data_IF_775196248503
#
_entry.id   IF_775196248503
#
_cell.length_a   1.000
_cell.length_b   1.000
_cell.length_c   1.000
_cell.angle_alpha   90.00
_cell.angle_beta   90.00
_cell.angle_gamma   90.00
#
_symmetry.space_group_name_H-M   'P 1'
#
loop_
_entity.id
_entity.type
_entity.pdbx_description
1 polymer ?
#
# COMPACT_ATOMS: atom_id res chain seq x y z
N UNK A 1 16.68 -1.70 47.63
CA UNK A 1 18.07 -1.61 46.57
C UNK A 1 18.54 -0.02 47.23
N UNK A 2 19.22 0.52 47.58
CA UNK A 2 19.59 1.95 47.22
C UNK A 2 19.79 2.36 46.07
N UNK A 3 19.53 3.40 44.95
CA UNK A 3 19.79 3.67 43.80
C UNK A 3 21.00 4.16 43.87
N UNK A 4 21.91 3.32 42.72
CA UNK A 4 23.25 3.50 42.10
C UNK A 4 23.47 5.04 42.11
N UNK A 5 24.10 5.50 42.33
CA UNK A 5 24.89 7.10 42.11
C UNK A 5 25.55 7.17 40.97
N UNK A 6 25.78 6.30 40.31
CA UNK A 6 26.88 6.10 39.46
C UNK A 6 25.53 5.57 38.21
N UNK A 7 24.35 5.64 38.22
CA UNK A 7 23.37 5.48 37.22
C UNK A 7 23.59 6.06 35.68
N UNK A 8 23.39 7.58 36.25
CA UNK A 8 23.30 8.48 35.21
C UNK A 8 24.75 8.37 34.33
N UNK A 9 25.79 8.30 34.88
CA UNK A 9 26.95 8.20 33.89
C UNK A 9 27.09 6.90 33.26
N UNK A 10 26.52 5.63 34.21
CA UNK A 10 26.23 4.67 33.07
C UNK A 10 25.63 4.55 32.00
N UNK A 11 24.32 5.24 32.21
CA UNK A 11 23.53 5.90 31.05
C UNK A 11 24.11 6.62 30.04
N UNK A 12 24.85 7.59 30.31
CA UNK A 12 25.99 8.24 29.36
C UNK A 12 26.85 7.26 28.38
N UNK A 13 27.46 6.55 29.47
CA UNK A 13 28.36 5.63 28.43
C UNK A 13 27.98 4.46 27.51
N UNK A 14 26.57 4.37 27.58
CA UNK A 14 25.99 3.55 26.64
C UNK A 14 25.82 4.45 25.47
N UNK A 15 24.94 5.72 25.70
CA UNK A 15 24.66 6.21 24.49
C UNK A 15 26.27 6.94 23.53
N UNK A 16 27.34 7.38 24.74
CA UNK A 16 28.46 7.69 23.79
C UNK A 16 29.01 6.60 23.02
N UNK A 17 29.13 5.10 23.66
CA UNK A 17 29.33 3.79 22.71
C UNK A 17 28.77 3.83 21.61
N UNK A 18 27.35 4.07 21.40
CA UNK A 18 26.76 4.24 20.82
C UNK A 18 27.02 5.13 19.40
N UNK A 19 27.83 6.08 19.49
CA UNK A 19 28.25 7.03 18.49
C UNK A 19 28.87 6.73 17.68
N UNK A 20 30.12 5.46 17.94
CA UNK A 20 31.05 5.40 17.02
C UNK A 20 30.78 3.48 16.75
N UNK A 21 29.76 2.96 16.84
CA UNK A 21 28.83 1.91 16.33
C UNK A 21 28.64 2.19 14.60
N UNK A 22 28.76 0.98 13.93
CA UNK A 22 28.47 1.28 12.45
C UNK A 22 26.99 1.63 12.09
N UNK A 23 26.16 2.39 11.36
CA UNK A 23 25.17 2.79 11.32
C UNK A 23 24.55 1.37 10.63
N UNK A 24 23.58 1.26 10.81
CA UNK A 24 22.39 0.21 10.14
C UNK A 24 21.41 0.80 9.11
N UNK A 25 21.45 2.39 9.38
CA UNK A 25 20.20 2.81 8.26
C UNK A 25 20.82 2.54 6.30
N UNK A 26 19.60 2.30 6.00
CA UNK A 26 19.62 1.95 4.99
C UNK A 26 19.31 3.25 3.83
N UNK A 27 20.28 3.61 3.05
CA UNK A 27 19.84 4.89 2.33
C UNK A 27 18.77 4.84 1.11
N UNK A 28 17.77 5.37 1.54
CA UNK A 28 16.52 5.65 0.85
C UNK A 28 17.02 6.87 0.28
N UNK A 29 16.73 6.98 -1.18
CA UNK A 29 15.90 6.18 -2.10
C UNK A 29 16.97 5.28 -2.77
N UNK A 30 18.56 5.72 -2.69
CA UNK A 30 19.75 4.65 -3.29
C UNK A 30 18.90 3.33 -3.64
N UNK A 31 19.03 2.82 -1.92
CA UNK A 31 18.42 0.89 -1.37
C UNK A 31 17.06 1.42 -1.18
N UNK A 32 16.25 0.22 -1.90
CA UNK A 32 15.24 0.26 -1.79
C UNK A 32 14.98 -1.04 -0.64
N UNK A 33 14.23 -1.04 -0.17
CA UNK A 33 13.97 -2.66 0.74
C UNK A 33 13.25 -3.72 -0.20
N UNK A 34 13.36 -4.52 -0.79
CA UNK A 34 12.53 -5.78 -1.51
C UNK A 34 11.24 -5.48 -0.82
N UNK A 35 9.94 -5.57 -1.24
CA UNK A 35 8.24 -5.93 -0.50
C UNK A 35 8.24 -6.93 -0.51
N UNK A 36 7.39 -7.69 0.92
CA UNK A 36 6.72 -8.82 0.86
C UNK A 36 6.08 -9.52 -0.20
N UNK A 37 5.55 -10.59 -1.19
CA UNK A 37 4.65 -10.73 -1.86
C UNK A 37 3.44 -10.77 -1.26
N UNK A 38 2.77 -10.63 -0.13
CA UNK A 38 1.68 -9.94 0.14
C UNK A 38 1.55 -8.78 1.05
N UNK A 39 2.10 -7.96 0.57
CA UNK A 39 2.50 -6.51 0.82
C UNK A 39 1.28 -5.95 -0.21
N UNK A 40 0.62 -4.96 0.41
CA UNK A 40 -0.90 -4.34 0.78
C UNK A 40 -0.67 -3.05 0.10
N UNK A 41 0.15 -2.32 -1.09
CA UNK A 41 0.39 -1.45 -1.24
C UNK A 41 -0.76 -0.41 -1.89
N UNK A 42 -0.54 0.18 -2.77
CA UNK A 42 -1.28 1.06 -3.61
C UNK A 42 -2.67 0.11 -4.58
N UNK A 43 -3.85 0.81 -4.45
CA UNK A 43 -4.86 -0.10 -5.45
C UNK A 43 -4.89 0.06 -6.80
N UNK A 44 -4.91 -0.98 -7.39
CA UNK A 44 -5.25 -0.92 -8.96
C UNK A 44 -6.89 -1.03 -9.24
N UNK A 45 -7.33 -1.02 -10.25
CA UNK A 45 -8.65 -1.13 -10.87
C UNK A 45 -7.73 -2.04 -12.37
N UNK A 46 -8.54 -3.43 -12.99
CA UNK A 46 -8.17 -3.78 -13.70
C UNK A 46 -9.32 -3.65 -15.19
N UNK A 47 -8.38 -4.21 -16.35
CA UNK A 47 -9.48 -3.99 -17.51
C UNK A 47 -9.30 -5.90 -18.17
N UNK A 48 -10.04 -5.91 -18.42
CA UNK A 48 -10.25 -7.41 -19.08
C UNK A 48 -9.20 -7.34 -20.39
N UNK A 49 -8.89 -8.38 -21.12
CA UNK A 49 -7.74 -8.27 -22.27
C UNK A 49 -8.53 -7.39 -23.36
N UNK A 50 -9.82 -7.51 -23.39
CA UNK A 50 -10.61 -6.49 -24.94
C UNK A 50 -10.80 -4.73 -24.42
N UNK A 51 -10.05 -4.95 -22.97
CA UNK A 51 -10.05 -3.14 -23.16
C UNK A 51 -10.80 -2.75 -22.11
N UNK A 52 -12.21 -3.23 -21.59
CA UNK A 52 -13.36 -2.97 -20.71
C UNK A 52 -12.79 -2.97 -19.26
N UNK A 53 -13.85 -2.36 -18.57
CA UNK A 53 -13.55 -2.05 -17.33
C UNK A 53 -13.72 -3.75 -16.54
N UNK A 54 -13.03 -4.25 -15.59
CA UNK A 54 -14.10 -5.43 -14.53
C UNK A 54 -14.72 -4.58 -13.36
N UNK A 55 -14.68 -3.64 -13.42
CA UNK A 55 -15.36 -2.05 -12.48
C UNK A 55 -16.84 -2.58 -12.99
N UNK A 56 -17.85 -2.97 -12.04
CA UNK A 56 -19.37 -3.06 -12.33
C UNK A 56 -20.12 -1.72 -11.82
N UNK A 57 -19.51 -0.99 -11.02
CA UNK A 57 -20.22 -0.18 -10.00
C UNK A 57 -20.98 -1.02 -8.99
N UNK A 58 -20.20 -2.14 -8.38
CA UNK A 58 -21.66 -2.90 -7.59
C UNK A 58 -21.72 -1.95 -5.88
N UNK A 59 -20.67 -1.08 -5.49
CA UNK A 59 -20.38 -0.56 -4.49
C UNK A 59 -19.76 -1.77 -3.11
N UNK A 60 -19.81 -3.07 -3.14
CA UNK A 60 -19.47 -3.80 -2.21
C UNK A 60 -17.57 -3.65 -1.64
N UNK A 61 -17.21 -3.21 -2.23
CA UNK A 61 -15.77 -2.74 -2.06
C UNK A 61 -15.71 -1.23 -0.95
N UNK A 62 -16.99 -1.00 -1.35
CA UNK A 62 -17.45 0.57 -0.43
C UNK A 62 -17.92 0.02 1.17
N UNK A 63 -19.24 -0.83 0.60
CA UNK A 63 -19.52 -1.46 2.16
C UNK A 63 -18.62 -2.05 2.77
N UNK A 64 -17.86 -2.87 2.35
CA UNK A 64 -16.73 -3.37 3.02
C UNK A 64 -15.44 -2.44 3.47
N UNK A 65 -15.95 -1.31 3.05
CA UNK A 65 -14.64 -0.46 3.89
C UNK A 65 -14.28 0.10 5.59
N UNK A 66 -13.83 -0.57 6.06
CA UNK A 66 -13.96 0.47 7.45
C UNK A 66 -13.34 1.45 7.72
N UNK A 67 -12.59 2.02 6.66
CA UNK A 67 -12.70 3.58 6.79
C UNK A 67 -13.23 4.64 6.23
N UNK A 68 -14.36 3.64 5.16
CA UNK A 68 -15.12 4.73 4.56
C UNK A 68 -13.93 5.86 3.66
N UNK A 69 -13.39 5.08 2.98
CA UNK A 69 -12.45 5.78 2.07
C UNK A 69 -12.92 5.61 0.74
N UNK A 70 -14.00 4.74 0.14
CA UNK A 70 -14.54 4.79 -1.05
C UNK A 70 -15.77 5.18 -1.70
N UNK A 71 -15.39 5.95 -2.77
CA UNK A 71 -16.49 6.53 -2.97
C UNK A 71 -16.64 5.76 -4.65
N UNK A 72 -18.28 5.03 -4.78
CA UNK A 72 -18.69 4.99 -6.11
C UNK A 72 -19.73 5.13 -6.39
N UNK A 73 -20.19 5.85 -7.75
CA UNK A 73 -20.80 6.19 -8.95
C UNK A 73 -21.24 5.20 -9.75
N UNK A 74 -22.34 4.68 -9.79
CA UNK A 74 -22.55 3.40 -10.71
C UNK A 74 -23.53 4.66 -11.74
N UNK A 75 -23.08 4.05 -13.01
CA UNK A 75 -24.02 4.12 -14.29
C UNK A 75 -24.41 3.12 -15.57
N UNK A 76 -25.28 3.21 -15.90
CA UNK A 76 -26.02 2.77 -16.97
C UNK A 76 -24.80 2.25 -18.34
N UNK A 77 -24.10 0.99 -18.77
CA UNK A 77 -23.76 1.19 -19.92
C UNK A 77 -24.68 0.97 -20.88
N UNK A 78 -24.35 1.86 -22.09
CA UNK A 78 -24.94 1.97 -23.15
C UNK A 78 -24.99 1.35 -24.57
N UNK A 79 -25.46 1.08 -25.49
CA UNK A 79 -24.97 0.07 -26.65
C UNK A 79 -23.92 0.81 -27.27
N UNK A 80 -23.85 2.22 -27.77
CA UNK A 80 -23.17 2.85 -28.25
C UNK A 80 -21.93 3.35 -27.18
N UNK A 81 -21.74 3.12 -25.70
CA UNK A 81 -20.28 3.35 -25.22
C UNK A 81 -20.65 2.30 -24.27
N UNK A 82 -19.93 1.48 -24.58
CA UNK A 82 -19.63 0.11 -23.61
C UNK A 82 -18.01 0.19 -22.90
N UNK A 83 -18.84 0.56 -21.54
CA UNK A 83 -17.57 1.16 -20.66
C UNK A 83 -17.09 -0.48 -19.74
N UNK A 84 -17.53 -1.07 -19.66
CA UNK A 84 -17.82 -2.32 -18.68
C UNK A 84 -17.91 -3.91 -19.24
N UNK A 85 -17.79 -4.77 -19.09
CA UNK A 85 -18.02 -5.84 -19.56
C UNK A 85 -19.60 -6.42 -19.15
N UNK A 86 -20.14 -6.09 -17.92
CA UNK A 86 -21.42 -5.73 -17.18
C UNK A 86 -22.58 -4.70 -18.02
N UNK A 87 -24.13 -4.74 -17.30
CA UNK A 87 -24.73 -3.54 -17.81
C UNK A 87 -24.67 -2.07 -16.76
N UNK A 88 -23.52 -2.05 -16.47
CA UNK A 88 -23.48 -0.66 -15.23
C UNK A 88 -21.84 -0.95 -15.37
N UNK A 89 -21.14 0.22 -14.97
CA UNK A 89 -20.27 1.05 -14.81
C UNK A 89 -19.88 1.34 -13.79
N UNK A 90 -18.53 1.44 -13.16
CA UNK A 90 -18.07 2.87 -12.00
C UNK A 90 -18.21 4.00 -12.80
N UNK A 91 -19.25 5.07 -12.77
CA UNK A 91 -19.40 6.32 -13.88
C UNK A 91 -17.74 7.21 -12.81
N UNK A 92 -18.14 7.30 -11.02
CA UNK A 92 -17.12 7.79 -10.49
C UNK A 92 -16.51 6.69 -9.55
N UNK A 93 -15.41 6.73 -9.47
CA UNK A 93 -14.85 5.90 -8.63
C UNK A 93 -13.34 6.33 -7.86
N UNK A 94 -13.42 6.69 -6.66
CA UNK A 94 -12.64 7.61 -5.69
C UNK A 94 -11.84 6.67 -4.34
N UNK A 95 -10.75 6.97 -3.84
CA UNK A 95 -10.63 6.21 -2.98
C UNK A 95 -9.71 6.91 -2.00
N UNK A 96 -10.19 7.54 -0.69
CA UNK A 96 -9.13 8.90 -0.05
C UNK A 96 -8.13 7.87 0.32
N UNK A 97 -6.83 8.06 0.27
CA UNK A 97 -5.90 7.41 0.23
C UNK A 97 -5.13 7.68 1.72
N UNK A 98 -5.45 9.12 2.32
CA UNK A 98 -5.20 9.80 3.36
C UNK A 98 -5.73 9.22 4.52
N UNK A 99 -7.26 8.36 3.97
CA UNK A 99 -7.99 7.58 5.18
C UNK A 99 -7.84 5.99 5.02
N UNK A 100 -7.13 5.57 4.00
CA UNK A 100 -6.95 4.05 3.54
C UNK A 100 -6.48 3.81 4.53
N UNK A 101 -6.53 2.54 5.43
CA UNK A 101 -5.68 1.75 6.19
C UNK A 101 -4.63 0.59 5.63
N UNK A 102 -5.26 0.30 4.41
CA UNK A 102 -4.58 -0.58 3.29
C UNK A 102 -4.63 -1.78 3.64
N UNK A 103 -6.16 -1.82 4.57
CA UNK A 103 -6.41 -3.50 5.32
C UNK A 103 -6.98 -5.06 4.42
N UNK A 104 -7.16 -4.56 2.82
CA UNK A 104 -7.41 -5.31 1.56
C UNK A 104 -8.82 -5.58 1.90
N UNK A 105 -9.75 -5.01 2.41
CA UNK A 105 -11.38 -5.96 2.74
C UNK A 105 -11.92 -5.48 1.16
N UNK A 106 -11.85 -4.68 0.86
CA UNK A 106 -11.90 -3.96 -1.08
C UNK A 106 -11.84 -4.93 -1.86
N UNK A 107 -10.76 -5.89 -1.77
CA UNK A 107 -10.42 -6.60 -3.06
C UNK A 107 -10.76 -8.10 -2.23
N UNK A 108 -10.71 -8.20 -1.28
CA UNK A 108 -11.47 -9.69 -1.09
C UNK A 108 -13.34 -9.88 -1.44
N UNK A 109 -13.58 -8.31 -0.67
CA UNK A 109 -15.23 -7.97 -1.18
C UNK A 109 -15.95 -8.14 -2.93
N UNK A 110 -14.57 -8.05 -3.74
CA UNK A 110 -14.82 -7.78 -5.18
C UNK A 110 -15.29 -8.73 -5.95
N UNK A 111 -16.36 -9.65 -6.47
CA UNK A 111 -16.27 -10.79 -7.38
C UNK A 111 -16.44 -10.73 -8.31
N UNK A 112 -15.59 -9.70 -9.05
CA UNK A 112 -15.24 -9.22 -10.25
C UNK A 112 -13.58 -9.24 -10.37
N UNK A 113 -12.86 -9.33 -9.37
CA UNK A 113 -11.44 -9.39 -9.27
C UNK A 113 -10.80 -7.70 -10.23
N UNK A 114 -11.90 -6.94 -10.18
CA UNK A 114 -11.70 -5.49 -10.30
C UNK A 114 -10.57 -4.38 -9.81
N UNK A 115 -10.62 -4.84 -8.15
CA UNK A 115 -9.84 -3.99 -7.82
C UNK A 115 -8.80 -5.22 -7.56
N UNK A 116 -7.27 -4.76 -6.95
CA UNK A 116 -6.31 -5.67 -6.28
C UNK A 116 -5.63 -4.37 -5.54
N UNK A 117 -4.72 -4.64 -4.34
CA UNK A 117 -3.88 -4.07 -3.44
C UNK A 117 -2.38 -4.46 -4.64
N UNK A 118 -1.55 -3.07 -5.04
CA UNK A 118 -0.50 -3.83 -5.57
C UNK A 118 0.92 -3.44 -4.65
N UNK A 119 2.23 -4.08 -5.23
CA UNK A 119 3.32 -3.83 -4.38
C UNK A 119 3.92 -2.03 -3.76
N UNK A 120 3.44 -1.36 -4.86
CA UNK A 120 3.80 0.08 -4.42
C UNK A 120 3.37 0.82 -3.17
N UNK A 121 4.47 1.32 -2.71
CA UNK A 121 3.81 2.00 -1.55
C UNK A 121 4.49 3.48 -1.91
N UNK A 122 5.01 4.36 -2.73
CA UNK A 122 5.66 5.65 -2.68
C UNK A 122 4.48 6.12 -3.41
N UNK A 123 3.41 6.78 -2.22
CA UNK A 123 2.54 7.27 -2.71
C UNK A 123 2.35 8.83 -1.97
N UNK A 124 3.61 9.74 -1.45
CA UNK A 124 3.81 10.82 -1.20
C UNK A 124 3.41 11.84 -2.33
N UNK A 125 2.58 12.76 -1.73
CA UNK A 125 2.01 13.18 -2.17
C UNK A 125 2.20 14.80 -1.51
N UNK A 126 2.01 16.04 -2.45
CA UNK A 126 2.19 17.93 -1.46
C UNK A 126 1.08 17.99 -1.23
N UNK A 127 0.00 17.75 -1.70
CA UNK A 127 -2.00 18.22 -0.75
C UNK A 127 -2.10 16.92 -1.00
N UNK A 128 -3.11 17.63 0.30
CA UNK A 128 -3.83 16.32 0.78
C UNK A 128 -4.99 15.49 -0.76
N UNK A 129 -5.14 16.66 -1.40
CA UNK A 129 -6.70 16.30 -2.54
C UNK A 129 -6.20 15.62 -3.94
N UNK A 130 -4.45 15.83 -3.69
CA UNK A 130 -3.68 14.28 -4.44
C UNK A 130 -4.07 13.15 -4.06
N UNK A 131 -3.94 12.78 -2.97
CA UNK A 131 -4.62 11.82 -2.22
C UNK A 131 -5.79 11.30 -2.26
N UNK A 132 -6.83 11.80 -3.39
CA UNK A 132 -7.47 11.59 -3.65
C UNK A 132 -7.59 10.57 -4.73
N UNK A 133 -7.48 9.06 -4.85
CA UNK A 133 -6.99 8.75 -6.60
C UNK A 133 -8.06 8.29 -7.05
N UNK A 134 -8.30 9.30 -8.54
CA UNK A 134 -9.42 8.74 -9.16
C UNK A 134 -9.20 7.68 -9.99
N UNK A 135 -10.41 7.35 -10.58
CA UNK A 135 -10.72 6.21 -11.46
C UNK A 135 -9.46 5.70 -12.46
N UNK A 136 -9.63 7.05 -12.64
CA UNK A 136 -8.58 7.49 -13.98
C UNK A 136 -6.59 6.97 -13.17
N UNK A 137 -6.57 7.36 -12.26
CA UNK A 137 -5.07 7.23 -11.77
C UNK A 137 -5.17 6.04 -11.65
N UNK A 138 -6.56 5.12 -10.81
CA UNK A 138 -6.35 3.54 -10.31
C UNK A 138 -6.17 2.50 -11.26
N UNK A 139 -6.91 2.58 -12.39
CA UNK A 139 -6.49 2.42 -14.14
C UNK A 139 -5.22 2.33 -14.54
N UNK A 140 -4.60 3.49 -14.12
CA UNK A 140 -3.47 3.64 -15.01
C UNK A 140 -2.40 2.23 -14.24
N UNK A 141 -1.42 2.09 -15.44
CA UNK A 141 -0.27 0.82 -15.19
C UNK A 141 0.95 1.68 -14.10
N UNK A 142 1.19 0.84 -13.57
CA UNK A 142 2.21 1.44 -12.32
C UNK A 142 3.38 1.99 -12.92
N UNK A 143 3.61 2.99 -12.75
CA UNK A 143 5.14 3.91 -13.29
C UNK A 143 6.34 2.92 -13.16
N UNK A 144 6.58 1.92 -11.78
CA UNK A 144 7.35 1.08 -11.50
C UNK A 144 7.30 -0.13 -10.88
N UNK A 145 7.28 -0.94 -10.70
CA UNK A 145 6.84 -2.19 -9.64
C UNK A 145 8.12 -2.48 -9.13
N UNK A 146 8.09 -2.12 -7.75
CA UNK A 146 8.76 -2.52 -6.88
C UNK A 146 9.47 -3.83 -6.80
N UNK A 147 10.56 -3.93 -6.44
CA UNK A 147 11.07 -5.83 -6.35
C UNK A 147 10.25 -6.42 -5.86
N UNK A 148 9.67 -7.71 -6.03
CA UNK A 148 9.05 -8.85 -4.65
C UNK A 148 10.18 -9.42 -4.64
N UNK A 149 10.06 -9.00 -2.86
CA UNK A 149 11.46 -9.78 -2.13
C UNK A 149 11.11 -11.59 -1.96
N UNK A 150 12.14 -12.27 -2.44
CA UNK A 150 12.24 -13.19 -2.25
C UNK A 150 12.20 -13.93 -0.68
N UNK A 151 10.79 -14.60 -0.73
CA UNK A 151 10.43 -14.99 0.62
C UNK A 151 11.94 -15.49 1.56
N UNK A 152 13.00 -16.32 0.98
CA UNK A 152 13.99 -16.51 2.12
C UNK A 152 15.03 -15.22 2.72
N UNK A 153 14.70 -14.37 1.77
CA UNK A 153 15.16 -13.34 2.37
C UNK A 153 15.08 -12.94 3.54
N UNK A 154 13.25 -13.01 3.84
CA UNK A 154 12.71 -12.26 5.48
C UNK A 154 13.08 -13.47 6.94
N UNK A 155 13.34 -15.04 5.94
CA UNK A 155 13.93 -16.04 7.22
C UNK A 155 15.43 -15.43 7.57
N UNK A 156 15.82 -15.36 6.59
CA UNK A 156 17.69 -14.79 7.29
C UNK A 156 17.42 -13.93 8.41
N UNK A 157 17.63 -13.97 9.47
CA UNK A 157 17.71 -12.64 10.78
C UNK A 157 18.71 -11.85 10.16
N UNK A 158 18.01 -10.40 10.36
CA UNK A 158 18.74 -9.13 9.83
C UNK A 158 20.40 -9.68 10.39
N UNK A 159 21.70 -9.22 9.99
CA UNK A 159 22.68 -9.05 10.55
C UNK A 159 22.85 -8.87 12.02
N UNK A 160 22.19 -7.72 12.45
CA UNK A 160 21.95 -6.91 13.51
C UNK A 160 21.21 -7.76 14.73
N UNK A 161 20.61 -8.82 14.55
CA UNK A 161 19.79 -9.42 15.64
C UNK A 161 20.86 -10.63 15.55
N UNK A 162 21.71 -11.09 15.38
CA UNK A 162 22.58 -12.30 16.04
C UNK A 162 24.48 -11.77 16.57
N UNK A 163 24.19 -10.17 16.43
CA UNK A 163 24.99 -9.93 17.55
C UNK A 163 24.52 -9.88 19.06
N UNK A 164 23.78 -9.92 19.63
CA UNK A 164 23.53 -9.18 20.44
C UNK A 164 22.20 -10.50 21.17
N UNK A 165 22.47 -11.23 20.84
CA UNK A 165 21.53 -12.67 21.39
C UNK A 165 22.56 -13.31 22.35
#
# INVERSE_FOLDING_TARGET
>A
MPPDPLAPVKGFAVTFRHLFRRPVTQQYPEYKRPVYPRFRGRHRLHRHENGLEKCVGCSLCAAACPADCIRVVAAENTADNRVSAGERYARIYEINMSRCIFCGYCELACPFDAITLGNEFEISEYSRDDLIYTKDMLLAEPLKITPVADPELYDTPVPYYKEHS
#
